data_IF_991506777026
#
_entry.id   IF_991506777026
#
_cell.length_a   1.000
_cell.length_b   1.000
_cell.length_c   1.000
_cell.angle_alpha   90.00
_cell.angle_beta   90.00
_cell.angle_gamma   90.00
#
_symmetry.space_group_name_H-M   'P 1'
#
loop_
_entity.id
_entity.type
_entity.pdbx_description
1 polymer ?
#
# COMPACT_ATOMS: atom_id res chain seq x y z
N UNK A 1 -44.81 -36.91 42.21
CA UNK A 1 -45.31 -36.49 41.00
C UNK A 1 -44.33 -35.27 41.07
N UNK A 2 -43.31 -35.35 40.39
CA UNK A 2 -41.78 -34.80 40.26
C UNK A 2 -42.18 -33.78 38.77
N UNK A 3 -42.50 -32.60 38.94
CA UNK A 3 -42.39 -31.11 37.91
C UNK A 3 -40.86 -30.93 37.22
N UNK A 4 -41.34 -31.43 36.09
CA UNK A 4 -39.99 -31.13 35.28
C UNK A 4 -40.61 -29.97 35.02
N UNK A 5 -39.34 -28.94 35.36
CA UNK A 5 -39.30 -27.28 34.57
C UNK A 5 -38.65 -27.27 33.50
N UNK A 6 -39.07 -27.18 32.12
CA UNK A 6 -38.66 -26.98 30.89
C UNK A 6 -38.00 -25.53 30.91
N UNK A 7 -36.74 -25.35 31.10
CA UNK A 7 -36.09 -23.49 30.79
C UNK A 7 -36.11 -23.90 29.48
N UNK A 8 -37.28 -22.85 28.59
CA UNK A 8 -36.75 -22.34 27.39
C UNK A 8 -36.49 -21.81 27.35
N UNK A 9 -34.75 -21.27 26.99
CA UNK A 9 -33.92 -20.01 26.40
C UNK A 9 -33.88 -19.87 25.14
N UNK A 10 -35.14 -19.49 24.61
CA UNK A 10 -34.79 -18.54 23.36
C UNK A 10 -34.03 -17.53 22.96
N UNK A 11 -32.79 -17.92 22.71
CA UNK A 11 -32.00 -17.19 22.43
C UNK A 11 -31.92 -16.47 21.61
N UNK A 12 -32.75 -15.27 21.06
CA UNK A 12 -32.93 -14.23 19.83
C UNK A 12 -31.52 -13.64 19.31
N UNK A 13 -31.17 -14.87 18.35
CA UNK A 13 -30.09 -14.10 18.02
C UNK A 13 -30.28 -12.65 17.16
N UNK A 14 -30.52 -11.50 17.57
CA UNK A 14 -30.29 -10.58 17.20
C UNK A 14 -28.97 -10.12 15.99
N UNK A 15 -29.62 -10.45 14.70
CA UNK A 15 -28.72 -10.08 13.55
C UNK A 15 -28.27 -8.51 13.68
N UNK A 16 -27.28 -8.17 14.26
CA UNK A 16 -27.11 -6.74 13.94
C UNK A 16 -27.31 -6.59 12.64
N UNK A 17 -27.55 -5.62 12.33
CA UNK A 17 -28.12 -4.80 11.13
C UNK A 17 -26.75 -3.87 10.55
N UNK A 18 -25.86 -4.09 9.69
CA UNK A 18 -24.47 -3.54 9.64
C UNK A 18 -25.04 -2.38 9.18
N UNK A 19 -25.05 -1.58 9.59
CA UNK A 19 -25.38 -0.03 9.38
C UNK A 19 -24.09 0.74 7.82
N UNK A 20 -25.10 0.97 6.88
CA UNK A 20 -24.45 1.76 6.10
C UNK A 20 -23.46 3.09 6.65
N UNK A 21 -22.13 3.01 5.85
CA UNK A 21 -21.44 4.18 6.79
C UNK A 21 -21.91 5.40 6.11
N UNK A 22 -21.77 6.29 6.67
CA UNK A 22 -21.91 8.06 6.56
C UNK A 22 -20.89 8.29 5.63
N UNK A 23 -21.25 8.86 4.37
CA UNK A 23 -20.21 9.98 3.93
C UNK A 23 -20.04 11.29 4.70
N UNK A 24 -18.43 11.88 4.42
CA UNK A 24 -18.10 12.70 5.35
C UNK A 24 -18.78 13.86 4.39
N UNK A 25 -18.93 15.55 5.23
CA UNK A 25 -19.28 16.90 4.68
C UNK A 25 -18.46 16.95 3.50
N UNK A 26 -17.09 16.90 3.80
CA UNK A 26 -15.87 17.36 3.65
C UNK A 26 -14.55 16.07 3.43
N UNK A 27 -13.81 16.21 2.85
CA UNK A 27 -12.87 15.42 2.39
C UNK A 27 -11.75 15.87 1.92
N UNK A 28 -10.54 15.51 2.26
CA UNK A 28 -9.29 16.23 1.03
C UNK A 28 -8.37 15.13 1.65
N UNK A 29 -7.63 15.12 0.07
CA UNK A 29 -6.01 14.10 -0.01
C UNK A 29 -5.29 15.39 -0.54
N UNK A 30 -4.14 15.16 0.51
CA UNK A 30 -2.42 15.67 0.78
C UNK A 30 -3.10 17.59 0.69
N UNK A 31 -4.47 17.80 1.03
CA UNK A 31 -5.10 18.86 1.82
C UNK A 31 -5.73 20.02 0.63
N UNK A 32 -5.55 19.32 -0.96
CA UNK A 32 -6.55 19.38 -1.44
C UNK A 32 -8.06 18.75 -1.36
N UNK A 33 -9.43 19.63 -1.41
CA UNK A 33 -10.32 19.44 -0.95
C UNK A 33 -11.08 18.77 -2.83
N UNK A 34 -11.70 17.36 -2.05
CA UNK A 34 -12.33 16.73 -3.44
C UNK A 34 -13.98 17.64 -3.05
N UNK A 35 -14.48 17.46 -4.44
CA UNK A 35 -15.96 18.57 -4.59
C UNK A 35 -17.08 17.84 -4.22
N UNK A 36 -17.12 17.12 -3.02
CA UNK A 36 -18.29 16.37 -2.60
C UNK A 36 -19.90 17.24 -3.02
N UNK A 37 -19.89 18.79 -3.61
CA UNK A 37 -20.91 18.88 -4.08
C UNK A 37 -21.11 18.45 -5.47
N UNK A 38 -20.51 17.55 -6.01
CA UNK A 38 -20.95 16.77 -7.33
C UNK A 38 -21.34 15.49 -7.03
N UNK A 39 -22.43 15.24 -7.37
CA UNK A 39 -23.05 13.96 -7.52
C UNK A 39 -22.29 12.52 -7.59
N UNK A 40 -21.59 12.65 -8.77
CA UNK A 40 -21.04 11.66 -9.07
C UNK A 40 -19.68 11.50 -8.35
N UNK A 41 -18.99 12.56 -7.88
CA UNK A 41 -18.45 12.47 -7.39
C UNK A 41 -18.88 11.71 -5.49
N UNK A 42 -19.89 11.99 -5.19
CA UNK A 42 -20.59 11.43 -3.71
C UNK A 42 -21.12 9.79 -4.10
N UNK A 43 -21.34 9.93 -5.30
CA UNK A 43 -21.47 8.16 -5.71
C UNK A 43 -20.42 7.45 -6.23
N UNK A 44 -19.64 8.06 -6.54
CA UNK A 44 -18.28 6.91 -6.52
C UNK A 44 -17.27 7.03 -5.14
N UNK A 45 -17.39 7.86 -4.18
CA UNK A 45 -16.89 7.89 -3.14
C UNK A 45 -17.85 7.03 -2.41
N UNK A 46 -18.76 6.92 -2.38
CA UNK A 46 -19.54 5.95 -1.29
C UNK A 46 -19.81 4.67 -2.08
N UNK A 47 -19.89 4.38 -3.24
CA UNK A 47 -18.95 2.73 -3.46
C UNK A 47 -17.98 2.50 -3.02
N UNK A 48 -16.69 3.07 -3.08
CA UNK A 48 -15.31 2.53 -2.60
C UNK A 48 -15.32 2.43 -1.11
N UNK A 49 -16.36 3.38 -0.28
CA UNK A 49 -16.46 3.23 0.90
C UNK A 49 -16.84 1.99 1.34
N UNK A 50 -18.79 1.88 0.43
CA UNK A 50 -19.27 0.25 0.74
C UNK A 50 -17.95 -0.59 0.40
N UNK A 51 -18.05 -0.99 -0.29
CA UNK A 51 -16.92 -2.28 -1.21
C UNK A 51 -15.76 -2.10 -0.10
N UNK A 52 -15.12 -1.27 0.58
CA UNK A 52 -14.20 -1.57 1.73
C UNK A 52 -14.48 -1.78 2.90
N UNK A 53 -15.58 -1.11 3.18
CA UNK A 53 -16.43 -1.40 4.46
C UNK A 53 -16.79 -3.13 4.84
N UNK A 54 -17.25 -3.35 3.77
CA UNK A 54 -18.27 -4.90 3.62
C UNK A 54 -16.63 -5.63 3.00
N UNK A 55 -15.92 -5.27 3.12
CA UNK A 55 -14.90 -6.70 2.39
C UNK A 55 -13.94 -7.01 3.54
N UNK A 56 -14.91 -7.19 4.86
CA UNK A 56 -14.63 -7.52 6.43
C UNK A 56 -13.10 -7.13 6.58
N UNK A 57 -12.53 -8.70 5.66
CA UNK A 57 -11.18 -9.53 5.69
C UNK A 57 -10.33 -8.82 4.68
N UNK A 58 -10.68 -8.68 4.15
CA UNK A 58 -9.33 -7.99 3.42
C UNK A 58 -9.04 -6.62 4.32
N UNK A 59 -9.59 -5.65 4.71
CA UNK A 59 -10.06 -4.76 5.29
C UNK A 59 -9.17 -4.64 6.80
N UNK A 60 -9.53 -5.29 7.38
CA UNK A 60 -9.23 -5.97 8.38
C UNK A 60 -7.62 -6.32 8.10
N UNK A 61 -7.44 -7.39 7.70
CA UNK A 61 -5.67 -7.66 7.22
C UNK A 61 -5.36 -6.44 6.32
N UNK A 62 -4.95 -5.53 5.64
CA UNK A 62 -4.29 -4.55 5.56
C UNK A 62 -4.09 -3.31 6.51
N UNK A 63 -5.12 -2.82 7.55
CA UNK A 63 -5.20 -2.21 8.81
C UNK A 63 -4.22 -2.91 9.59
N UNK A 64 -4.01 -4.02 9.83
CA UNK A 64 -3.19 -5.26 10.76
C UNK A 64 -2.22 -5.07 10.14
N UNK A 65 -1.61 -5.08 8.52
CA UNK A 65 -0.24 -4.93 7.72
C UNK A 65 0.17 -3.22 7.91
N UNK A 66 -0.94 -2.60 7.92
CA UNK A 66 -0.39 -1.21 8.15
C UNK A 66 -0.09 -0.34 9.63
N UNK A 67 0.03 -1.28 10.36
CA UNK A 67 0.87 -1.27 11.32
C UNK A 67 2.21 -1.48 11.91
N UNK A 68 2.64 -2.59 10.94
CA UNK A 68 3.86 -3.16 10.58
C UNK A 68 4.90 -2.27 9.45
N UNK A 69 3.97 -1.72 8.33
CA UNK A 69 4.53 -1.44 7.71
C UNK A 69 4.54 0.58 7.74
N UNK A 70 3.63 1.37 8.00
CA UNK A 70 3.39 2.84 8.31
C UNK A 70 4.61 3.42 8.87
N UNK A 71 4.96 2.79 10.20
CA UNK A 71 6.51 3.12 10.39
C UNK A 71 7.44 3.47 10.22
N UNK A 72 7.32 2.67 8.84
CA UNK A 72 8.73 2.69 8.00
C UNK A 72 8.45 3.98 6.45
N UNK A 73 7.08 3.44 6.20
CA UNK A 73 6.81 4.58 4.53
C UNK A 73 7.03 5.58 5.39
N UNK A 74 5.58 6.18 6.59
CA UNK A 74 5.44 7.65 6.69
C UNK A 74 7.05 8.73 6.69
N UNK A 75 8.26 7.71 7.58
CA UNK A 75 9.28 8.91 7.72
C UNK A 75 9.76 9.10 6.37
N UNK A 76 9.79 8.47 5.37
CA UNK A 76 10.31 8.06 3.72
C UNK A 76 9.29 8.83 3.07
N UNK A 77 8.43 9.44 3.24
CA UNK A 77 7.49 10.11 2.67
C UNK A 77 8.16 11.60 2.89
N UNK A 78 7.37 11.86 4.16
CA UNK A 78 7.98 13.05 5.03
C UNK A 78 9.18 13.54 4.51
N UNK A 79 10.36 12.64 4.85
CA UNK A 79 11.82 13.13 4.40
C UNK A 79 11.70 13.66 3.03
N UNK A 80 11.14 13.32 2.12
CA UNK A 80 10.84 13.87 0.67
C UNK A 80 9.91 14.82 0.42
N UNK A 81 9.55 15.10 1.29
CA UNK A 81 8.10 16.27 0.98
C UNK A 81 7.11 15.86 0.54
N UNK A 82 7.24 14.61 0.23
CA UNK A 82 5.36 14.13 -0.20
C UNK A 82 4.38 14.28 1.00
N UNK A 83 3.40 14.32 0.80
CA UNK A 83 2.24 14.53 1.79
C UNK A 83 1.94 12.87 2.35
N UNK A 84 1.91 12.83 3.73
CA UNK A 84 1.69 11.59 4.48
C UNK A 84 0.16 10.57 3.87
N UNK A 85 -0.79 11.65 3.02
CA UNK A 85 -1.68 10.87 2.68
C UNK A 85 -0.84 9.91 1.37
N UNK A 86 -0.11 10.01 1.21
CA UNK A 86 0.62 9.03 -0.38
C UNK A 86 0.46 7.46 0.65
N UNK A 87 0.76 7.39 1.59
CA UNK A 87 1.39 6.07 2.63
C UNK A 87 -0.12 5.12 1.87
N UNK A 88 -1.76 5.81 1.59
CA UNK A 88 -2.76 5.06 1.23
C UNK A 88 -2.40 4.47 -0.21
N UNK A 89 -1.40 4.87 -1.33
CA UNK A 89 -1.05 4.78 -2.30
C UNK A 89 -0.47 3.36 -2.57
N UNK A 90 -0.03 2.87 -1.31
CA UNK A 90 0.57 1.68 -1.16
C UNK A 90 -0.70 0.55 -0.55
N UNK A 91 -1.30 0.79 0.08
CA UNK A 91 -2.50 0.12 0.45
C UNK A 91 -3.17 -0.15 -0.86
N UNK A 92 -3.53 0.66 -1.67
CA UNK A 92 -4.90 0.40 -2.80
C UNK A 92 -4.27 -0.33 -3.72
N UNK A 93 -2.17 0.10 -4.04
CA UNK A 93 -2.15 -0.72 -4.99
C UNK A 93 -1.66 -2.21 -4.54
N UNK A 94 -1.13 -2.65 -3.26
CA UNK A 94 -0.87 -4.24 -3.23
C UNK A 94 -1.89 -4.64 -2.24
N UNK A 95 -1.83 -3.60 -0.97
CA UNK A 95 -2.39 -3.80 -0.15
C UNK A 95 -1.54 -4.56 1.16
N UNK A 96 -0.39 -3.69 0.98
CA UNK A 96 0.61 -4.13 1.54
C UNK A 96 1.34 -5.43 1.60
N UNK A 97 0.94 -5.99 0.54
CA UNK A 97 1.96 -7.88 0.52
C UNK A 97 2.40 -7.37 -1.25
N UNK A 98 3.43 -8.38 -1.11
CA UNK A 98 4.68 -8.50 -1.90
C UNK A 98 3.54 -8.89 -3.08
N UNK A 99 2.93 -8.72 -4.28
CA UNK A 99 2.60 -9.57 -5.04
C UNK A 99 3.23 -9.11 -6.57
N UNK A 100 2.44 -9.80 -7.40
CA UNK A 100 3.10 -9.66 -8.67
C UNK A 100 1.42 -9.31 -9.72
N UNK A 101 1.44 -8.18 -10.45
CA UNK A 101 0.36 -8.01 -11.14
C UNK A 101 0.32 -9.06 -12.54
N UNK A 102 -0.62 -9.05 -13.20
CA UNK A 102 -0.87 -9.78 -14.53
C UNK A 102 0.04 -9.25 -15.88
N UNK A 103 0.49 -7.49 -15.93
CA UNK A 103 1.26 -6.60 -16.29
C UNK A 103 2.51 -6.67 -16.11
N UNK A 104 2.88 -7.91 -14.73
CA UNK A 104 4.58 -7.48 -14.29
C UNK A 104 4.76 -5.92 -13.29
N UNK A 105 3.66 -5.70 -12.86
CA UNK A 105 3.85 -4.43 -11.91
C UNK A 105 3.91 -5.24 -10.60
N UNK A 106 4.86 -4.95 -9.40
CA UNK A 106 5.25 -5.97 -8.52
C UNK A 106 5.60 -4.98 -7.43
N UNK A 107 5.59 -5.60 -6.08
CA UNK A 107 5.91 -4.62 -4.56
C UNK A 107 4.39 -3.92 -4.12
N UNK A 108 4.72 -3.59 -3.19
CA UNK A 108 3.70 -2.43 -2.79
C UNK A 108 3.71 -1.51 -2.99
N UNK A 109 4.43 -0.96 -4.17
CA UNK A 109 3.97 0.35 -4.86
C UNK A 109 3.91 -0.17 -6.22
N UNK A 110 3.92 -1.10 -6.65
CA UNK A 110 3.28 -1.95 -8.17
C UNK A 110 4.29 -1.41 -9.22
N UNK A 111 5.66 -0.70 -8.86
CA UNK A 111 6.14 -0.37 -9.94
C UNK A 111 6.26 -1.51 -11.20
N UNK A 112 6.01 -1.25 -12.51
CA UNK A 112 6.65 -1.78 -13.46
C UNK A 112 7.95 -1.80 -13.72
N UNK A 113 8.87 -2.74 -14.01
CA UNK A 113 10.12 -3.17 -14.25
C UNK A 113 11.34 -1.55 -14.86
N UNK A 114 10.51 -1.20 -15.93
CA UNK A 114 11.35 -0.35 -16.55
C UNK A 114 10.99 0.80 -15.69
N UNK A 115 9.75 1.65 -15.38
CA UNK A 115 9.81 2.44 -14.12
C UNK A 115 10.74 2.19 -13.11
N UNK A 116 10.46 1.38 -12.17
CA UNK A 116 12.03 0.63 -11.23
C UNK A 116 12.87 1.17 -11.66
N UNK A 117 13.53 0.98 -12.56
CA UNK A 117 15.01 1.11 -13.06
C UNK A 117 15.15 2.41 -13.58
N UNK A 118 14.07 3.64 -13.98
CA UNK A 118 14.49 5.18 -13.64
C UNK A 118 14.31 5.66 -12.78
N UNK A 119 13.72 4.96 -11.81
CA UNK A 119 13.82 5.47 -10.37
C UNK A 119 14.68 4.65 -9.13
N UNK A 120 15.87 4.55 -10.55
CA UNK A 120 17.15 3.58 -9.23
C UNK A 120 17.36 2.32 -8.95
N UNK A 121 16.12 1.58 -9.06
CA UNK A 121 15.95 0.16 -8.65
C UNK A 121 16.87 -0.85 -9.53
N UNK A 122 17.20 -1.94 -8.65
CA UNK A 122 17.84 -3.14 -9.27
C UNK A 122 16.69 -3.99 -9.76
N UNK A 123 16.52 -4.46 -10.66
CA UNK A 123 15.82 -5.21 -11.02
C UNK A 123 16.11 -6.53 -12.22
N UNK A 124 16.96 -7.28 -11.57
CA UNK A 124 17.34 -8.21 -12.49
C UNK A 124 16.60 -9.91 -12.06
N UNK A 125 17.42 -11.02 -12.59
CA UNK A 125 17.33 -12.45 -12.21
C UNK A 125 17.50 -12.53 -10.84
N UNK A 126 18.64 -11.91 -10.13
CA UNK A 126 19.02 -12.38 -9.04
C UNK A 126 18.29 -11.26 -7.65
N UNK A 127 18.20 -10.32 -8.07
CA UNK A 127 17.82 -8.94 -7.34
C UNK A 127 16.77 -8.48 -8.06
N UNK A 128 15.77 -7.94 -6.99
CA UNK A 128 14.13 -7.20 -7.37
C UNK A 128 13.80 -6.10 -6.29
N UNK A 129 14.44 -5.00 -6.40
CA UNK A 129 14.56 -4.26 -5.08
C UNK A 129 13.15 -3.58 -5.43
N UNK A 130 12.25 -3.70 -6.38
CA UNK A 130 10.65 -2.97 -6.03
C UNK A 130 9.89 -3.57 -4.84
N UNK A 131 10.15 -5.14 -4.33
CA UNK A 131 10.35 -5.77 -3.23
C UNK A 131 10.76 -5.10 -2.19
N UNK A 132 11.80 -4.41 -2.10
CA UNK A 132 12.63 -3.76 -0.87
C UNK A 132 11.98 -2.38 -0.22
N UNK A 133 11.17 -2.31 0.65
CA UNK A 133 10.20 -1.70 0.84
C UNK A 133 10.69 -0.25 1.31
N UNK A 134 12.02 0.10 1.84
CA UNK A 134 12.84 0.80 2.03
C UNK A 134 12.97 2.00 0.63
N UNK A 135 13.85 1.26 -0.16
CA UNK A 135 14.23 1.62 -1.77
C UNK A 135 13.36 1.90 -2.29
N UNK A 136 11.46 1.36 -2.41
CA UNK A 136 11.15 1.06 -3.73
C UNK A 136 9.59 2.70 -2.92
N UNK A 137 9.89 2.97 -1.68
CA UNK A 137 9.31 3.78 -1.19
C UNK A 137 10.08 4.58 -1.56
N UNK A 138 11.24 5.35 -1.66
CA UNK A 138 12.21 6.23 -1.92
C UNK A 138 11.98 6.68 -3.03
N UNK A 139 11.92 5.88 -4.23
CA UNK A 139 11.20 5.29 -5.74
C UNK A 139 10.03 6.17 -6.08
N UNK A 140 9.15 5.57 -5.10
CA UNK A 140 7.78 6.23 -5.26
C UNK A 140 7.76 7.89 -4.74
N UNK A 141 8.25 8.02 -3.61
CA UNK A 141 8.74 9.30 -3.44
C UNK A 141 9.12 10.06 -4.40
N UNK A 142 10.07 10.14 -5.50
CA UNK A 142 10.51 10.35 -6.02
C UNK A 142 9.38 10.29 -7.73
N UNK A 143 9.00 9.46 -7.59
CA UNK A 143 8.45 9.59 -8.67
C UNK A 143 7.05 10.59 -8.37
N UNK A 144 6.76 10.53 -7.38
CA UNK A 144 5.51 11.77 -6.76
C UNK A 144 6.21 13.04 -6.81
N UNK A 145 6.79 13.55 -6.57
CA UNK A 145 7.91 14.46 -6.95
C UNK A 145 7.61 14.98 -8.63
N UNK A 146 8.31 14.60 -9.53
CA UNK A 146 8.57 14.30 -10.33
C UNK A 146 7.10 14.56 -10.86
N UNK A 147 6.04 14.08 -10.56
CA UNK A 147 5.14 14.42 -10.93
C UNK A 147 4.00 15.56 -10.60
N UNK A 148 4.19 15.79 -9.30
CA UNK A 148 4.05 16.72 -8.43
C UNK A 148 4.35 18.53 -9.20
N UNK A 149 6.00 18.19 -9.78
CA UNK A 149 6.42 19.25 -10.54
C UNK A 149 5.72 19.49 -11.74
N UNK A 150 5.33 18.46 -12.55
CA UNK A 150 4.68 18.93 -13.64
C UNK A 150 3.01 19.05 -13.44
N UNK A 151 2.34 19.04 -12.47
CA UNK A 151 1.11 18.74 -12.84
C UNK A 151 0.39 20.19 -11.23
N UNK A 152 1.30 20.36 -10.66
CA UNK A 152 1.24 21.14 -9.39
C UNK A 152 -0.08 20.99 -8.47
N UNK A 153 0.21 19.68 -8.34
CA UNK A 153 -1.61 19.57 -7.29
C UNK A 153 -1.36 17.80 -7.75
N UNK A 154 -1.54 17.50 -6.13
CA UNK A 154 -1.42 16.28 -5.99
C UNK A 154 -2.12 14.78 -5.97
N UNK A 155 -3.31 15.44 -6.73
CA UNK A 155 -4.80 14.86 -7.18
C UNK A 155 -4.27 14.36 -7.97
N UNK A 156 -4.10 14.97 -9.28
CA UNK A 156 -3.23 14.91 -10.44
C UNK A 156 -2.24 13.78 -10.46
N UNK A 157 -0.72 14.32 -9.54
CA UNK A 157 0.34 13.38 -9.50
C UNK A 157 -0.17 12.12 -8.76
N UNK A 158 -1.25 11.85 -7.67
CA UNK A 158 -1.86 10.54 -7.44
C UNK A 158 -2.11 9.48 -9.08
N UNK A 159 -3.39 10.60 -9.46
CA UNK A 159 -3.67 9.86 -10.84
C UNK A 159 -2.94 9.10 -11.37
N UNK A 160 -1.96 9.96 -12.18
CA UNK A 160 -0.53 10.19 -13.10
C UNK A 160 0.28 8.68 -12.58
N UNK A 161 -0.03 8.27 -11.08
CA UNK A 161 0.93 7.22 -10.38
C UNK A 161 0.43 5.87 -11.25
N UNK A 162 -1.08 5.85 -11.41
CA UNK A 162 -1.44 4.55 -12.06
C UNK A 162 -1.69 4.73 -13.70
N UNK A 163 -1.96 5.84 -13.92
CA UNK A 163 -2.24 5.97 -15.43
C UNK A 163 -0.93 6.27 -16.12
N UNK A 164 -0.26 6.98 -15.80
CA UNK A 164 0.86 7.44 -16.60
C UNK A 164 1.08 9.00 -16.54
N UNK A 165 1.84 9.71 -16.76
CA UNK A 165 2.22 11.55 -16.53
C UNK A 165 1.54 11.96 -17.58
N UNK A 166 2.33 10.90 -18.74
CA UNK A 166 1.45 11.71 -20.19
C UNK A 166 -0.21 11.38 -20.31
N UNK A 167 -0.39 10.08 -20.03
CA UNK A 167 -1.78 9.91 -20.67
C UNK A 167 -2.72 10.75 -19.48
N UNK A 168 -2.39 11.72 -18.38
CA UNK A 168 -3.10 12.27 -17.57
C UNK A 168 -2.72 13.78 -18.03
N UNK A 169 -1.83 13.71 -18.64
CA UNK A 169 -1.34 14.98 -19.33
C UNK A 169 -2.34 15.19 -20.45
N UNK A 170 -2.25 14.40 -21.94
CA UNK A 170 -3.26 14.50 -22.79
C UNK A 170 -4.57 14.39 -22.66
N UNK A 171 -5.04 13.51 -21.61
CA UNK A 171 -6.34 13.85 -21.14
C UNK A 171 -6.78 15.52 -20.59
N UNK A 172 -6.11 16.07 -20.14
CA UNK A 172 -6.30 17.33 -19.77
C UNK A 172 -5.93 18.22 -20.53
N UNK A 173 -4.95 18.03 -21.95
CA UNK A 173 -5.00 18.97 -22.78
C UNK A 173 -6.87 18.84 -23.65
N UNK A 174 -6.39 17.43 -23.67
CA UNK A 174 -8.23 17.07 -24.83
C UNK A 174 -9.78 17.46 -24.24
N UNK A 175 -9.67 17.28 -22.71
CA UNK A 175 -10.61 17.87 -22.04
C UNK A 175 -10.69 18.98 -21.57
N UNK A 176 -9.66 20.03 -21.95
CA UNK A 176 -9.70 21.42 -20.89
C UNK A 176 -9.54 21.10 -19.90
N UNK A 177 -9.44 20.45 -19.29
CA UNK A 177 -9.88 19.76 -17.26
C UNK A 177 -8.69 20.73 -16.84
N UNK A 178 -8.87 21.27 -15.41
CA UNK A 178 -7.57 21.49 -14.68
C UNK A 178 -7.60 20.49 -13.53
N UNK A 179 -8.73 19.66 -13.12
CA UNK A 179 -8.99 18.67 -12.26
C UNK A 179 -8.79 17.37 -12.73
N UNK A 180 -8.71 16.37 -11.78
CA UNK A 180 -8.85 15.00 -11.83
C UNK A 180 -10.27 15.05 -12.04
N UNK A 181 -11.18 15.46 -10.92
CA UNK A 181 -12.47 15.28 -10.80
C UNK A 181 -13.40 16.03 -11.75
N UNK A 182 -12.77 16.53 -13.29
CA UNK A 182 -13.48 17.03 -14.53
C UNK A 182 -12.68 16.22 -15.46
N UNK A 183 -12.20 14.90 -15.23
CA UNK A 183 -12.02 14.52 -16.37
C UNK A 183 -12.45 13.02 -16.57
N UNK A 184 -12.82 12.66 -17.62
CA UNK A 184 -13.31 11.24 -18.19
C UNK A 184 -12.31 10.68 -18.60
N UNK A 185 -11.70 9.35 -17.48
CA UNK A 185 -10.92 8.54 -17.36
C UNK A 185 -11.74 7.51 -17.71
N UNK A 186 -10.38 6.20 -18.13
CA UNK A 186 -11.06 5.01 -18.11
C UNK A 186 -11.40 4.34 -16.59
N UNK A 187 -11.72 2.80 -16.48
CA UNK A 187 -12.96 2.84 -14.94
C UNK A 187 -11.51 2.70 -14.04
N UNK A 188 -10.63 2.18 -14.28
CA UNK A 188 -9.67 1.58 -13.30
C UNK A 188 -8.92 3.12 -12.56
N UNK A 189 -8.30 4.02 -13.48
CA UNK A 189 -8.16 5.76 -12.94
C UNK A 189 -9.05 6.41 -12.55
N UNK A 190 -10.85 6.61 -13.18
CA UNK A 190 -11.26 7.10 -12.57
C UNK A 190 -11.91 7.07 -11.37
N UNK A 191 -12.06 5.44 -11.27
CA UNK A 191 -11.96 4.89 -9.61
C UNK A 191 -10.95 5.46 -8.53
N UNK A 192 -9.37 5.59 -8.89
CA UNK A 192 -8.24 5.79 -7.95
C UNK A 192 -8.34 6.64 -6.68
N UNK A 193 -8.52 8.08 -7.54
CA UNK A 193 -8.85 8.82 -6.11
C UNK A 193 -10.08 8.38 -4.99
N UNK A 194 -10.81 8.10 -5.61
CA UNK A 194 -11.98 7.59 -4.71
C UNK A 194 -11.66 6.62 -3.95
N UNK A 195 -10.89 5.33 -4.03
CA UNK A 195 -10.12 4.39 -3.50
C UNK A 195 -9.14 5.02 -2.85
N UNK A 196 -8.43 6.04 -2.82
CA UNK A 196 -7.74 6.60 -2.07
C UNK A 196 -8.74 7.38 -0.64
N UNK A 197 -9.28 8.56 -1.16
CA UNK A 197 -10.16 8.98 -0.18
C UNK A 197 -10.95 7.90 1.28
N UNK A 198 -11.54 7.04 0.10
CA UNK A 198 -11.96 6.00 0.73
C UNK A 198 -11.33 5.25 1.89
N UNK A 199 -10.29 4.58 1.29
CA UNK A 199 -9.08 3.71 2.48
C UNK A 199 -8.47 5.12 3.50
N UNK A 200 -8.34 6.33 3.02
CA UNK A 200 -8.11 7.56 4.21
C UNK A 200 -8.89 7.20 5.35
N UNK A 201 -10.56 7.28 4.79
CA UNK A 201 -11.47 7.89 6.02
C UNK A 201 -11.79 6.66 6.86
N UNK A 202 -11.39 5.47 6.30
CA UNK A 202 -11.30 4.00 7.19
C UNK A 202 -9.91 4.14 7.76
N UNK A 203 -8.75 4.33 7.55
CA UNK A 203 -7.76 4.63 8.41
C UNK A 203 -7.57 5.73 9.49
N UNK A 204 -8.02 6.78 9.19
CA UNK A 204 -8.09 7.57 10.21
C UNK A 204 -9.46 7.25 11.16
N UNK A 205 -9.78 6.52 11.18
CA UNK A 205 -11.56 6.16 11.92
C UNK A 205 -12.10 5.11 11.77
N UNK A 206 -11.21 3.87 11.85
CA UNK A 206 -11.50 2.53 11.34
C UNK A 206 -12.73 2.28 12.44
N UNK A 207 -13.00 2.47 13.62
CA UNK A 207 -14.64 2.31 14.59
C UNK A 207 -15.59 2.73 13.77
N UNK A 208 -15.24 3.66 13.62
CA UNK A 208 -16.64 4.30 12.66
C UNK A 208 -17.01 3.54 11.15
N UNK A 209 -16.25 2.94 10.79
CA UNK A 209 -16.47 1.67 9.93
C UNK A 209 -16.49 0.36 10.19
N UNK A 210 -17.01 -0.02 11.92
CA UNK A 210 -17.15 -1.28 12.09
C UNK A 210 -15.60 -1.69 12.39
N UNK A 211 -14.57 -1.36 12.53
CA UNK A 211 -12.83 -1.99 12.11
C UNK A 211 -12.86 -1.83 13.65
N UNK A 212 -12.27 -2.43 14.32
CA UNK A 212 -11.72 -2.86 15.80
C UNK A 212 -10.29 -3.59 15.49
N UNK A 213 -9.35 -2.98 15.94
CA UNK A 213 -7.99 -3.55 15.96
C UNK A 213 -7.39 -2.98 17.28
N UNK A 214 -6.39 -4.22 18.30
CA UNK A 214 -5.80 -3.93 19.16
C UNK A 214 -4.08 -4.26 18.48
N UNK A 215 -3.43 -3.50 19.65
CA UNK A 215 -2.40 -3.30 19.07
C UNK A 215 -1.76 -4.84 19.27
N UNK A 216 -2.51 -6.01 19.71
CA UNK A 216 -1.85 -7.62 20.16
C UNK A 216 -2.38 -8.21 19.05
N UNK A 217 -3.28 -7.84 18.45
CA UNK A 217 -3.62 -7.87 16.76
C UNK A 217 -3.12 -7.72 15.85
N UNK A 218 -2.64 -6.57 16.02
CA UNK A 218 -1.67 -6.22 14.63
C UNK A 218 -0.49 -7.21 14.56
N UNK A 219 0.16 -6.79 13.16
CA UNK A 219 1.52 -7.47 12.67
C UNK A 219 2.46 -6.51 12.83
N UNK A 220 3.74 -6.80 13.88
CA UNK A 220 5.02 -5.99 13.81
C UNK A 220 6.49 -6.76 13.53
N UNK A 221 7.11 -6.39 12.75
CA UNK A 221 8.29 -7.43 12.43
C UNK A 221 9.00 -8.10 14.09
N UNK A 222 10.36 -8.76 13.66
CA UNK A 222 10.55 -9.60 14.66
C UNK A 222 11.83 -8.72 14.83
N UNK A 223 12.60 -8.30 16.25
CA UNK A 223 13.95 -7.75 16.32
C UNK A 223 14.66 -8.11 14.92
N UNK A 224 15.17 -6.92 14.80
CA UNK A 224 16.13 -7.24 13.09
C UNK A 224 17.91 -6.82 13.63
N UNK A 225 18.87 -6.94 13.03
CA UNK A 225 20.08 -5.78 12.61
C UNK A 225 20.12 -5.83 11.10
N UNK A 226 20.78 -5.13 10.67
CA UNK A 226 21.62 -4.80 9.70
C UNK A 226 22.91 -5.56 9.32
N UNK A 227 22.98 -6.38 8.40
CA UNK A 227 24.31 -6.88 7.82
C UNK A 227 24.91 -6.27 6.89
N UNK A 228 26.10 -5.70 6.39
CA UNK A 228 26.16 -5.38 5.38
C UNK A 228 27.39 -6.56 4.61
N UNK A 229 26.99 -6.77 3.45
CA UNK A 229 27.62 -7.63 2.51
C UNK A 229 28.49 -6.90 0.99
N UNK A 230 29.21 -7.04 0.79
CA UNK A 230 29.32 -6.47 -0.67
C UNK A 230 30.44 -7.74 -1.75
N UNK A 231 30.89 -8.82 -1.08
CA UNK A 231 31.67 -10.15 -1.89
C UNK A 231 30.65 -10.63 -2.98
N UNK A 232 31.49 -11.11 -4.26
CA UNK A 232 30.78 -11.29 -5.52
C UNK A 232 30.52 -12.68 -5.14
N UNK A 233 29.48 -13.68 -5.89
CA UNK A 233 28.96 -14.92 -5.16
C UNK A 233 28.56 -15.12 -4.40
N UNK A 234 27.58 -14.44 -3.60
CA UNK A 234 26.36 -14.42 -2.36
C UNK A 234 26.29 -15.45 -2.30
N UNK A 235 26.17 -16.42 -1.98
CA UNK A 235 25.60 -17.91 -1.38
C UNK A 235 24.73 -17.48 -0.20
N UNK A 236 23.06 -17.79 -0.67
CA UNK A 236 22.06 -16.69 0.39
C UNK A 236 21.77 -18.20 1.53
N UNK A 237 21.79 -19.13 1.24
CA UNK A 237 21.60 -20.00 2.37
C UNK A 237 22.86 -20.28 3.04
N UNK A 238 23.96 -20.19 2.71
CA UNK A 238 25.02 -19.98 3.69
C UNK A 238 24.92 -18.52 4.30
N UNK A 239 25.22 -17.64 3.91
CA UNK A 239 25.00 -16.72 4.58
C UNK A 239 23.51 -16.91 5.56
N UNK A 240 22.40 -16.98 5.52
CA UNK A 240 21.70 -17.57 6.51
C UNK A 240 21.93 -18.48 7.97
N UNK A 241 22.25 -19.34 7.28
CA UNK A 241 22.81 -20.02 8.54
C UNK A 241 23.90 -19.33 9.19
N UNK A 242 24.98 -19.08 8.64
CA UNK A 242 25.86 -18.05 9.25
C UNK A 242 25.56 -17.02 10.24
N UNK A 243 24.39 -16.94 10.12
CA UNK A 243 23.56 -15.88 11.11
C UNK A 243 22.20 -16.27 12.17
N UNK A 244 22.76 -17.53 12.39
CA UNK A 244 21.84 -18.53 12.75
C UNK A 244 19.64 -18.94 12.10
N UNK A 245 20.01 -18.55 10.99
CA UNK A 245 18.61 -18.01 10.75
C UNK A 245 18.07 -19.14 9.17
N UNK A 246 16.87 -19.41 9.16
CA UNK A 246 16.60 -20.33 8.11
C UNK A 246 16.73 -19.20 6.67
N UNK A 247 16.95 -19.97 5.85
CA UNK A 247 16.81 -19.32 4.46
C UNK A 247 15.45 -18.77 4.05
N UNK A 248 14.22 -19.50 4.69
CA UNK A 248 13.03 -18.62 4.61
C UNK A 248 13.10 -17.74 5.47
N UNK A 249 13.60 -17.57 6.34
CA UNK A 249 13.27 -16.76 7.72
C UNK A 249 14.32 -15.19 7.07
N UNK A 250 15.39 -15.47 6.39
CA UNK A 250 16.17 -15.02 5.61
C UNK A 250 15.43 -14.23 4.31
N UNK A 251 14.81 -14.82 3.57
CA UNK A 251 13.73 -14.40 2.22
C UNK A 251 12.53 -13.17 2.85
N UNK A 252 12.06 -13.88 3.73
CA UNK A 252 10.78 -13.11 4.60
C UNK A 252 11.33 -11.92 4.77
N UNK A 253 12.67 -11.50 5.84
CA UNK A 253 13.31 -10.52 5.50
C UNK A 253 13.81 -9.31 4.94
N UNK A 254 13.90 -9.97 3.83
CA UNK A 254 14.78 -9.76 2.59
C UNK A 254 14.05 -10.09 1.30
N UNK A 255 12.56 -9.71 0.78
CA UNK A 255 11.74 -10.29 -0.13
C UNK A 255 12.26 -10.47 -1.59
N UNK A 256 13.28 -9.12 -1.63
CA UNK A 256 14.31 -8.42 -3.00
C UNK A 256 15.17 -9.48 -3.63
N UNK A 257 15.83 -10.40 -2.68
CA UNK A 257 16.58 -10.96 -2.83
C UNK A 257 16.18 -12.34 -3.93
N UNK A 258 16.19 -12.52 -5.12
CA UNK A 258 15.04 -13.35 -6.14
C UNK A 258 15.48 -15.09 -5.75
N UNK A 259 16.32 -15.25 -6.10
CA UNK A 259 17.64 -17.05 -5.80
C UNK A 259 18.29 -16.98 -4.41
N UNK A 260 18.70 -18.38 -4.86
CA UNK A 260 19.40 -18.90 -3.65
C UNK A 260 20.99 -18.15 -3.86
N UNK A 261 21.39 -17.80 -4.46
CA UNK A 261 22.89 -16.99 -4.94
C UNK A 261 22.28 -15.56 -5.73
N UNK A 262 23.75 -14.83 -5.57
CA UNK A 262 23.73 -13.32 -6.08
C UNK A 262 24.83 -13.52 -6.87
N UNK A 263 25.17 -13.54 -7.94
CA UNK A 263 26.46 -13.45 -8.73
C UNK A 263 27.19 -11.92 -7.96
N UNK A 264 26.78 -10.88 -7.83
CA UNK A 264 27.38 -9.58 -7.21
C UNK A 264 28.65 -8.73 -8.05
N UNK A 265 29.08 -9.49 -9.02
CA UNK A 265 30.13 -9.07 -10.17
C UNK A 265 30.49 -7.75 -9.61
N UNK A 266 30.20 -6.82 -9.85
CA UNK A 266 30.49 -5.70 -9.34
C UNK A 266 31.07 -5.44 -7.71
N UNK A 267 30.36 -6.35 -6.85
CA UNK A 267 30.79 -5.72 -5.43
C UNK A 267 29.92 -4.79 -4.90
N UNK A 268 28.73 -4.62 -5.47
CA UNK A 268 27.61 -3.20 -4.85
C UNK A 268 27.28 -4.18 -3.50
N UNK A 269 27.59 -2.99 -2.81
CA UNK A 269 26.88 -3.28 -0.84
C UNK A 269 25.45 -3.76 -0.82
N UNK A 270 25.04 -4.71 -0.23
CA UNK A 270 23.74 -5.06 0.02
C UNK A 270 23.18 -4.77 1.76
N UNK A 271 22.60 -4.47 2.12
CA UNK A 271 22.16 -4.10 3.54
C UNK A 271 21.07 -5.25 3.53
N UNK A 272 21.66 -6.36 4.21
CA UNK A 272 20.90 -7.55 5.22
C UNK A 272 20.10 -7.47 6.07
N UNK A 273 18.72 -7.34 5.93
CA UNK A 273 18.47 -7.46 7.77
C UNK A 273 18.00 -9.23 7.87
N UNK A 274 18.55 -9.13 9.36
CA UNK A 274 19.15 -10.77 9.71
C UNK A 274 17.85 -10.70 11.06
N UNK A 275 17.82 -11.82 11.76
CA UNK A 275 16.99 -12.05 13.48
C UNK A 275 17.99 -10.98 14.14
N UNK A 276 17.75 -10.25 15.18
CA UNK A 276 18.30 -9.89 16.43
C UNK A 276 18.40 -10.75 17.14
N UNK A 277 19.44 -11.57 17.23
CA UNK A 277 19.66 -12.63 18.51
C UNK A 277 20.59 -11.52 20.03
#
# INVERSE_FOLDING_TARGET
>A
MTQCNTVNSTSTTHLKLQSIPSQPKTISFANEKAPLDKYYVQERLDRELLVNTFWHSNTILVLKRSKKYFPIIEPILSKNGIPDDFKYLAVIESGLIHVKSPAGAEGFWQFMPQTAREYGLEVNADVDERLHLIKSTESAAAYLKDAYEVFGNWTLAAASYNAGMQRIQSAMNKQKAKSYYDLFLNEETSRYMYRLLATKLIFESPESYGFAITDEQAYAFPETKLVRISKSNINWVDFALSHNMSYADLRELNPWIKGHSTANRNQKEYEIQVLGN
#
